data_IF_058946850011
#
_entry.id   IF_058946850011
#
_cell.length_a   1.000
_cell.length_b   1.000
_cell.length_c   1.000
_cell.angle_alpha   90.00
_cell.angle_beta   90.00
_cell.angle_gamma   90.00
#
_symmetry.space_group_name_H-M   'P 1'
#
loop_
_entity.id
_entity.type
_entity.pdbx_description
1 polymer ?
#
# COMPACT_ATOMS: atom_id res chain seq x y z
N UNK A 1 -3.99 13.72 39.39
CA UNK A 1 -3.79 12.29 38.86
C UNK A 1 -4.18 11.67 37.07
N UNK A 2 -4.76 13.01 36.81
CA UNK A 2 -5.09 12.84 35.58
C UNK A 2 -4.39 13.55 34.68
N UNK A 3 -3.89 13.15 33.58
CA UNK A 3 -3.77 13.54 32.33
C UNK A 3 -3.20 13.04 31.42
N UNK A 4 -3.89 11.95 31.19
CA UNK A 4 -3.65 10.82 29.77
C UNK A 4 -4.11 11.46 28.38
N UNK A 5 -3.54 12.40 27.96
CA UNK A 5 -3.70 13.11 26.62
C UNK A 5 -2.34 12.89 25.93
N UNK A 6 -2.64 11.94 25.21
CA UNK A 6 -1.31 11.63 23.94
C UNK A 6 -3.03 12.53 23.03
N UNK A 7 -2.73 13.75 22.83
CA UNK A 7 -3.56 14.71 21.48
C UNK A 7 -2.60 14.49 20.71
N UNK A 8 -2.87 13.60 19.88
CA UNK A 8 -2.05 13.25 18.42
C UNK A 8 -3.01 13.78 17.60
N UNK A 9 -3.37 15.24 17.05
CA UNK A 9 -3.19 16.43 16.45
C UNK A 9 -2.62 16.17 15.48
N UNK A 10 -1.55 15.60 14.81
CA UNK A 10 -1.19 15.70 13.93
C UNK A 10 -0.02 14.43 12.76
N UNK A 11 -0.83 14.45 11.71
CA UNK A 11 -0.69 13.82 10.32
C UNK A 11 0.66 13.38 10.25
N UNK A 12 1.16 12.32 10.66
CA UNK A 12 2.87 12.29 10.63
C UNK A 12 2.94 10.42 11.12
N UNK A 13 2.52 9.82 10.30
CA UNK A 13 2.04 8.36 10.23
C UNK A 13 4.20 8.51 9.34
N UNK A 14 4.94 9.20 8.92
CA UNK A 14 6.39 9.48 8.55
C UNK A 14 6.95 9.84 9.82
N UNK A 15 6.79 10.44 11.24
CA UNK A 15 6.91 10.71 12.04
C UNK A 15 6.91 9.37 12.95
N UNK A 16 5.88 8.36 13.13
CA UNK A 16 5.64 7.38 13.90
C UNK A 16 6.55 6.61 13.63
N UNK A 17 6.59 6.29 12.28
CA UNK A 17 7.92 5.06 11.42
C UNK A 17 9.04 5.83 11.49
N UNK A 18 9.58 7.35 11.57
CA UNK A 18 10.70 7.05 12.14
C UNK A 18 11.18 7.31 13.37
N UNK A 19 10.38 7.55 14.93
CA UNK A 19 10.52 7.91 15.93
C UNK A 19 10.54 6.27 16.51
N UNK A 20 9.46 5.33 16.25
CA UNK A 20 9.06 4.07 16.43
C UNK A 20 8.64 2.55 15.88
N UNK A 21 9.14 3.07 14.31
CA UNK A 21 9.36 1.85 13.41
C UNK A 21 8.22 1.79 12.61
N UNK A 22 8.30 0.43 11.98
CA UNK A 22 7.06 -0.06 10.68
C UNK A 22 5.64 -0.17 11.74
N UNK A 23 6.41 -0.94 12.56
CA UNK A 23 4.95 -1.42 13.38
C UNK A 23 4.24 -0.81 14.08
N UNK A 24 4.82 0.27 14.80
CA UNK A 24 4.05 1.14 15.46
C UNK A 24 3.05 2.36 14.05
N UNK A 25 3.92 2.30 13.13
CA UNK A 25 3.11 3.06 12.12
C UNK A 25 1.81 2.39 11.58
N UNK A 26 2.21 0.57 11.72
CA UNK A 26 0.71 -0.08 10.50
C UNK A 26 0.17 -0.06 12.22
N UNK A 27 0.07 0.01 13.19
CA UNK A 27 -0.76 0.17 14.21
C UNK A 27 -1.32 1.31 14.53
N UNK A 28 -0.76 2.58 14.14
CA UNK A 28 -1.70 4.00 13.63
C UNK A 28 -2.44 4.33 12.06
N UNK A 29 -1.78 3.47 11.59
CA UNK A 29 -2.80 3.07 10.17
C UNK A 29 -3.99 2.89 10.47
N UNK A 30 -4.02 1.22 11.08
CA UNK A 30 -5.65 0.59 11.57
C UNK A 30 -6.31 1.46 12.11
N UNK A 31 -5.66 2.09 13.37
CA UNK A 31 -6.45 3.02 14.37
C UNK A 31 -7.30 4.14 13.50
N UNK A 32 -6.45 4.70 12.64
CA UNK A 32 -6.89 6.10 11.87
C UNK A 32 -7.70 5.71 10.97
N UNK A 33 -7.37 4.47 10.58
CA UNK A 33 -8.54 4.47 8.87
C UNK A 33 -9.94 3.45 10.35
N UNK A 34 -10.22 2.78 10.78
CA UNK A 34 -11.00 2.94 12.07
C UNK A 34 -12.10 3.56 12.83
N UNK A 35 -11.07 4.99 13.20
CA UNK A 35 -11.35 6.34 13.67
C UNK A 35 -12.19 6.92 12.37
N UNK A 36 -11.68 6.97 11.32
CA UNK A 36 -12.37 7.68 10.41
C UNK A 36 -13.80 7.00 10.09
N UNK A 37 -14.26 5.80 9.67
CA UNK A 37 -14.86 5.21 9.15
C UNK A 37 -15.88 5.24 10.18
N UNK A 38 -15.28 4.94 11.78
CA UNK A 38 -16.52 4.91 12.47
C UNK A 38 -17.19 6.35 12.98
N UNK A 39 -16.27 7.57 12.20
CA UNK A 39 -17.08 9.46 12.57
C UNK A 39 -18.02 9.19 11.15
N UNK A 40 -18.19 8.35 10.17
CA UNK A 40 -18.81 8.40 9.19
C UNK A 40 -19.75 7.66 9.48
N UNK A 41 -19.85 6.55 10.62
CA UNK A 41 -21.08 5.29 10.81
C UNK A 41 -21.15 4.47 10.12
N UNK A 42 -19.56 4.74 9.00
CA UNK A 42 -19.35 3.07 8.51
C UNK A 42 -18.65 1.90 9.94
N UNK A 43 -19.02 0.21 9.52
CA UNK A 43 -18.63 -0.62 10.27
C UNK A 43 -17.95 -0.99 9.26
N UNK A 44 -16.72 -1.55 9.65
CA UNK A 44 -15.68 -2.66 9.08
C UNK A 44 -14.73 -3.38 9.99
N UNK A 45 -14.79 -4.38 9.41
CA UNK A 45 -14.31 -5.38 10.12
C UNK A 45 -12.62 -5.63 10.05
N UNK A 46 -12.15 -5.02 11.58
CA UNK A 46 -10.62 -4.94 11.62
C UNK A 46 -9.37 -5.87 10.66
N UNK A 47 -9.93 -7.56 10.40
CA UNK A 47 -9.28 -8.13 9.36
C UNK A 47 -9.23 -7.61 7.89
N UNK A 48 -10.09 -6.56 7.61
CA UNK A 48 -10.05 -5.96 6.09
C UNK A 48 -8.79 -4.83 6.37
N UNK A 49 -9.00 -3.85 7.48
CA UNK A 49 -8.10 -2.97 7.47
C UNK A 49 -6.40 -3.24 7.98
N UNK A 50 -6.77 -4.17 8.92
CA UNK A 50 -5.14 -5.24 9.02
C UNK A 50 -4.67 -5.65 7.90
N UNK A 51 -4.99 -6.38 6.89
CA UNK A 51 -4.95 -6.81 5.55
C UNK A 51 -4.21 -5.29 4.79
N UNK A 52 -5.03 -4.31 4.53
CA UNK A 52 -4.52 -3.53 3.94
C UNK A 52 -3.09 -2.94 4.84
N UNK A 53 -3.48 -2.27 6.22
CA UNK A 53 -2.28 -2.25 6.56
C UNK A 53 -0.77 -2.61 6.44
N UNK A 54 -1.52 -4.37 6.94
CA UNK A 54 -0.07 -5.05 6.67
C UNK A 54 0.35 -5.25 4.95
N UNK A 55 -0.27 -4.82 4.25
CA UNK A 55 0.36 -4.47 2.98
C UNK A 55 1.19 -3.26 2.30
N UNK A 56 0.48 -2.23 3.02
CA UNK A 56 1.25 -1.12 2.87
C UNK A 56 2.45 -0.86 4.17
N UNK A 57 2.84 -1.62 4.81
CA UNK A 57 3.95 -1.95 5.40
C UNK A 57 5.01 -2.96 5.42
N UNK A 58 4.71 -3.69 4.00
CA UNK A 58 4.91 -5.09 4.23
C UNK A 58 6.77 -5.22 3.49
N UNK A 59 6.87 -4.20 2.63
CA UNK A 59 8.49 -3.75 2.75
C UNK A 59 9.29 -3.30 3.52
N UNK A 60 8.80 -3.28 5.00
CA UNK A 60 9.68 -2.61 5.95
C UNK A 60 9.55 -0.63 5.68
N UNK A 61 9.03 -0.29 4.94
CA UNK A 61 8.75 1.02 4.68
C UNK A 61 7.10 1.52 4.59
N UNK A 62 6.70 2.38 4.83
CA UNK A 62 5.40 3.31 4.42
C UNK A 62 5.09 3.31 3.20
N UNK A 63 4.27 2.17 2.29
CA UNK A 63 4.04 2.60 0.81
C UNK A 63 2.30 3.56 1.40
N UNK A 64 2.51 3.85 0.11
CA UNK A 64 0.76 4.31 -0.23
C UNK A 64 0.20 3.79 -1.25
N UNK A 65 -1.12 3.67 -1.18
CA UNK A 65 -1.96 3.20 -2.41
C UNK A 65 -2.18 4.20 -3.46
N UNK A 66 -0.85 4.82 -4.27
CA UNK A 66 -0.75 5.15 -5.36
C UNK A 66 0.32 5.02 -6.02
N UNK A 67 0.07 5.63 -7.45
CA UNK A 67 1.05 5.35 -8.45
C UNK A 67 2.21 5.44 -7.79
N UNK A 68 3.21 5.76 -7.35
CA UNK A 68 4.51 6.04 -6.57
C UNK A 68 4.83 4.78 -6.37
N UNK A 69 3.82 4.30 -4.96
CA UNK A 69 3.77 3.28 -3.50
C UNK A 69 3.96 2.16 -4.18
N UNK A 70 2.65 1.72 -5.33
CA UNK A 70 2.50 0.54 -5.79
C UNK A 70 3.52 0.08 -6.97
N UNK A 71 4.18 0.98 -7.57
CA UNK A 71 5.53 0.69 -8.26
C UNK A 71 6.34 0.71 -7.88
N UNK A 72 6.61 0.54 -6.18
CA UNK A 72 7.51 -0.01 -5.53
C UNK A 72 7.29 -1.13 -4.82
N UNK A 73 5.91 -1.76 -5.09
CA UNK A 73 5.59 -3.04 -4.32
C UNK A 73 5.42 -3.83 -5.65
N UNK A 74 4.83 -3.56 -6.47
CA UNK A 74 4.99 -4.64 -7.64
C UNK A 74 6.23 -4.56 -8.35
N UNK A 75 6.31 -5.85 -8.84
CA UNK A 75 7.44 -6.14 -9.82
C UNK A 75 6.96 -6.52 -11.05
N UNK A 76 5.77 -7.02 -11.61
CA UNK A 76 5.24 -7.41 -13.22
C UNK A 76 5.22 -5.86 -13.65
N UNK A 77 5.87 -5.63 -14.85
CA UNK A 77 5.62 -4.68 -15.75
C UNK A 77 4.10 -4.46 -16.37
N UNK A 78 3.85 -5.68 -16.81
CA UNK A 78 2.26 -5.95 -17.35
C UNK A 78 1.24 -5.65 -16.35
N UNK A 79 1.45 -5.92 -14.81
CA UNK A 79 0.44 -5.52 -14.00
C UNK A 79 0.68 -3.58 -13.49
N UNK A 80 1.63 -3.19 -13.42
CA UNK A 80 1.79 -1.99 -13.44
C UNK A 80 1.53 -1.13 -14.21
N UNK A 81 1.78 -1.76 -15.71
CA UNK A 81 1.28 -0.83 -17.15
C UNK A 81 -0.20 -0.73 -16.60
N UNK A 82 -0.95 -1.83 -16.26
CA UNK A 82 -2.38 -1.71 -16.50
C UNK A 82 -3.25 -0.67 -15.13
N UNK A 83 -2.49 -0.56 -14.19
CA UNK A 83 -2.66 0.74 -13.46
C UNK A 83 -3.07 2.16 -13.37
N UNK A 84 -1.70 2.75 -14.70
CA UNK A 84 -1.28 3.79 -14.47
C UNK A 84 0.03 3.97 -15.62
N UNK A 85 0.17 5.06 -16.33
CA UNK A 85 1.32 4.86 -17.28
C UNK A 85 2.16 4.12 -18.43
N UNK A 86 0.90 3.27 -19.09
CA UNK A 86 0.87 2.35 -19.69
C UNK A 86 2.21 2.64 -20.60
N UNK A 87 2.04 3.34 -21.68
CA UNK A 87 3.24 3.44 -22.72
C UNK A 87 4.55 3.92 -21.63
N UNK A 88 4.78 4.56 -20.63
CA UNK A 88 6.05 5.00 -20.10
C UNK A 88 6.63 3.75 -19.61
N UNK A 89 5.98 2.79 -18.64
CA UNK A 89 6.01 1.38 -17.92
C UNK A 89 7.12 0.42 -19.17
N UNK A 90 6.21 0.58 -20.63
CA UNK A 90 6.68 -0.25 -21.77
C UNK A 90 7.94 0.00 -22.67
N UNK A 91 7.69 1.27 -22.41
CA UNK A 91 9.17 1.63 -23.25
C UNK A 91 10.72 1.23 -21.94
N UNK A 92 10.39 1.60 -20.82
CA UNK A 92 11.47 1.96 -19.72
C UNK A 92 11.29 -0.14 -19.69
N UNK A 93 10.58 -0.60 -19.75
CA UNK A 93 10.69 -2.18 -19.54
C UNK A 93 11.37 -2.85 -21.30
N UNK A 94 11.15 -2.37 -21.85
CA UNK A 94 12.17 -2.55 -23.58
C UNK A 94 12.99 -1.89 -23.51
N UNK A 95 13.68 -0.71 -22.52
CA UNK A 95 14.49 -0.35 -23.12
C UNK A 95 15.62 -0.59 -21.92
N UNK A 96 15.16 -1.65 -20.65
CA UNK A 96 15.55 -2.16 -19.52
C UNK A 96 16.46 -3.59 -20.40
N UNK A 97 15.59 -4.17 -21.26
CA UNK A 97 15.21 -5.51 -21.45
C UNK A 97 14.23 -6.27 -20.34
N UNK A 98 13.72 -5.65 -19.59
CA UNK A 98 12.89 -6.60 -18.24
C UNK A 98 11.80 -7.21 -18.96
N UNK A 99 12.06 -8.91 -18.21
CA UNK A 99 11.80 -10.20 -18.90
C UNK A 99 10.47 -10.15 -17.42
N UNK A 100 8.87 -10.45 -17.72
CA UNK A 100 7.89 -10.95 -16.62
C UNK A 100 7.69 -12.22 -16.53
N UNK A 101 7.36 -12.78 -15.15
CA UNK A 101 7.40 -14.09 -15.08
C UNK A 101 5.94 -14.71 -15.38
N UNK A 102 4.84 -13.53 -15.34
CA UNK A 102 3.13 -14.04 -15.65
C UNK A 102 2.67 -14.65 -14.16
N UNK A 103 3.33 -14.53 -12.96
CA UNK A 103 2.84 -15.12 -11.89
C UNK A 103 1.50 -14.79 -11.43
N UNK A 104 1.47 -12.86 -11.58
CA UNK A 104 0.31 -12.31 -11.14
C UNK A 104 -1.54 -12.72 -11.93
N UNK A 105 -2.68 -12.00 -11.30
CA UNK A 105 -3.53 -12.50 -12.14
C UNK A 105 -3.86 -11.64 -13.37
N UNK A 106 -3.16 -10.56 -13.30
CA UNK A 106 -3.95 -9.09 -14.14
C UNK A 106 -2.78 -9.48 -15.55
N UNK A 107 -1.22 -10.04 -15.15
CA UNK A 107 -0.37 -10.06 -16.17
C UNK A 107 -1.38 -11.66 -17.19
N UNK A 108 -1.69 -12.49 -16.62
CA UNK A 108 -2.63 -13.75 -16.89
C UNK A 108 -3.53 -13.91 -17.49
N UNK A 109 -4.27 -12.64 -17.10
CA UNK A 109 -5.79 -12.34 -17.72
C UNK A 109 -5.53 -11.28 -18.94
N UNK A 110 -4.58 -10.41 -18.86
CA UNK A 110 -3.88 -9.83 -20.26
C UNK A 110 -3.42 -11.27 -21.02
N UNK A 111 -2.72 -11.78 -21.01
CA UNK A 111 -2.16 -12.78 -21.79
C UNK A 111 -3.03 -14.27 -22.23
N UNK A 112 -4.18 -14.16 -21.91
CA UNK A 112 -5.20 -15.05 -21.46
C UNK A 112 -4.83 -16.62 -21.10
N UNK A 113 -3.63 -16.75 -19.94
CA UNK A 113 -3.57 -17.66 -19.17
C UNK A 113 -3.99 -17.83 -18.71
N UNK A 114 -4.55 -18.93 -18.06
CA UNK A 114 -5.17 -19.46 -16.36
C UNK A 114 -3.61 -18.90 -15.55
N UNK A 115 -4.48 -18.11 -14.58
CA UNK A 115 -3.99 -17.95 -13.39
C UNK A 115 -3.55 -19.07 -12.70
#
# INVERSE_FOLDING_TARGET
MHDQYINIGCTALAQVYQTLGIEAAKSTIISEIQAVMAGHGMSVDRRHVELLAGQMTARGEVLGITRYGLARMKESVLNLASFEKTADHLFDAAYYGQCDRIEGVSESIILGVPA
#
